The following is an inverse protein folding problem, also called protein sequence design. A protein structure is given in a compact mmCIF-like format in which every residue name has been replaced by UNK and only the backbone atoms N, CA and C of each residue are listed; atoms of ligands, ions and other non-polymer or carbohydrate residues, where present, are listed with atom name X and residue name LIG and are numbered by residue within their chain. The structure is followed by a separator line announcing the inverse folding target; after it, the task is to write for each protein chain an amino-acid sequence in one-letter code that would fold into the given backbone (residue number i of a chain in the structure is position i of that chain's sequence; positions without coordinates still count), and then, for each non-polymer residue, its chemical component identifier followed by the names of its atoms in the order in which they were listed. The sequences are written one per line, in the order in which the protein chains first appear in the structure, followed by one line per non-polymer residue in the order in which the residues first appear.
data_IF_916008627880
#
_entry.id   IF_916008627880
#
_cell.length_a   1.000
_cell.length_b   1.000
_cell.length_c   1.000
_cell.angle_alpha   90.00
_cell.angle_beta   90.00
_cell.angle_gamma   90.00
#
_symmetry.space_group_name_H-M   'P 1'
#
loop_
_entity.id
_entity.type
_entity.pdbx_description
1 polymer ?
#
# COMPACT_ATOMS: atom_id res chain seq x y z
N UNK A 1 -37.17 -12.42 0.02
CA UNK A 1 -36.16 -11.87 1.33
C UNK A 1 -35.00 -11.44 0.79
N UNK A 2 -34.65 -10.18 1.56
CA UNK A 2 -33.62 -8.91 1.75
C UNK A 2 -32.36 -9.87 2.02
N UNK A 3 -31.72 -9.91 0.35
CA UNK A 3 -30.30 -9.84 0.92
C UNK A 3 -29.42 -9.36 2.06
N UNK A 4 -29.31 -10.01 3.25
CA UNK A 4 -28.75 -9.16 4.12
C UNK A 4 -27.36 -8.15 4.20
N UNK A 5 -27.17 -7.26 4.10
CA UNK A 5 -25.84 -6.17 3.62
C UNK A 5 -24.18 -6.85 4.53
N UNK A 6 -24.08 -7.38 3.85
CA UNK A 6 -22.36 -7.86 3.70
C UNK A 6 -22.06 -6.38 3.89
N UNK A 7 -21.44 -6.17 4.99
CA UNK A 7 -20.76 -5.46 5.35
C UNK A 7 -19.07 -6.05 5.04
N UNK A 8 -18.96 -6.27 4.05
CA UNK A 8 -17.53 -6.56 3.41
C UNK A 8 -16.39 -5.73 3.62
N UNK A 9 -15.40 -5.79 4.22
CA UNK A 9 -14.10 -4.76 4.55
C UNK A 9 -13.98 -4.76 2.98
N UNK A 10 -14.00 -3.91 2.44
CA UNK A 10 -14.21 -3.55 1.22
C UNK A 10 -12.69 -3.05 0.18
N UNK A 11 -11.67 -2.70 1.17
CA UNK A 11 -10.25 -2.36 0.85
C UNK A 11 -9.10 -2.32 1.50
N UNK A 12 -8.11 -2.43 0.78
CA UNK A 12 -6.83 -2.16 1.09
C UNK A 12 -6.04 -1.14 0.64
N UNK A 13 -5.02 -0.88 1.71
CA UNK A 13 -4.15 -0.07 0.86
C UNK A 13 -2.78 -0.53 2.07
N UNK A 14 -1.42 -0.25 1.09
CA UNK A 14 0.16 -0.73 1.64
C UNK A 14 0.81 0.31 0.86
N UNK A 15 2.02 0.38 1.54
CA UNK A 15 3.27 1.43 0.67
C UNK A 15 4.30 0.53 1.22
N UNK A 16 4.99 0.05 -0.60
CA UNK A 16 5.81 -0.54 -0.81
C UNK A 16 7.38 0.11 -1.31
N UNK A 17 8.31 0.06 -0.73
CA UNK A 17 9.31 0.23 -1.60
C UNK A 17 10.10 -0.94 -2.61
N UNK A 18 10.51 -0.37 -3.24
CA UNK A 18 11.71 -1.40 -4.43
C UNK A 18 12.82 -0.57 -4.49
N UNK A 19 14.05 -1.66 -4.00
CA UNK A 19 15.48 -1.15 -4.71
C UNK A 19 15.97 -2.12 -4.61
N UNK A 20 16.75 -2.28 -5.94
CA UNK A 20 18.07 -3.35 -6.69
C UNK A 20 16.88 -4.47 -7.06
N UNK A 21 15.31 -3.87 -7.38
CA UNK A 21 14.47 -5.19 -8.14
C UNK A 21 13.49 -5.70 -7.55
N UNK A 22 13.98 -6.09 -5.66
CA UNK A 22 13.20 -5.97 -4.73
C UNK A 22 12.31 -4.86 -3.97
N UNK A 23 10.88 -5.49 -3.90
CA UNK A 23 9.91 -4.94 -3.24
C UNK A 23 9.69 -5.78 -1.61
N UNK A 24 9.90 -4.47 -1.15
CA UNK A 24 9.28 -4.49 0.24
C UNK A 24 8.39 -3.49 1.38
N UNK A 25 7.71 -4.11 1.65
CA UNK A 25 6.26 -3.51 2.35
C UNK A 25 6.39 -3.00 3.37
N UNK A 26 6.55 -1.53 2.98
CA UNK A 26 6.67 -0.74 4.37
C UNK A 26 5.65 -0.63 5.76
N UNK A 27 4.38 -0.92 5.13
CA UNK A 27 3.17 -1.01 6.07
C UNK A 27 2.00 -1.06 5.16
N UNK A 28 0.71 -1.40 5.68
CA UNK A 28 -0.51 -1.90 5.34
C UNK A 28 -1.61 -1.68 6.35
N UNK A 29 -2.88 -1.08 5.35
CA UNK A 29 -3.90 -1.18 6.57
C UNK A 29 -5.39 -1.86 5.40
N UNK A 30 -6.32 -2.10 6.36
CA UNK A 30 -7.70 -2.65 5.45
C UNK A 30 -8.66 -1.58 6.45
N UNK A 31 -9.28 -1.29 5.15
CA UNK A 31 -10.37 -0.26 5.64
C UNK A 31 -11.89 -0.52 4.92
N UNK A 32 -12.94 -0.14 5.71
CA UNK A 32 -14.16 -0.43 5.38
C UNK A 32 -14.59 0.43 4.17
N UNK A 33 -14.09 1.33 3.60
CA UNK A 33 -14.60 2.65 3.51
C UNK A 33 -13.07 3.07 2.14
N UNK A 34 -13.73 3.63 0.93
CA UNK A 34 -12.81 3.93 0.01
C UNK A 34 -12.14 5.34 0.45
N UNK A 35 -13.05 6.25 1.01
CA UNK A 35 -12.54 7.64 1.43
C UNK A 35 -11.48 7.54 2.82
N UNK A 36 -11.75 6.38 3.43
CA UNK A 36 -10.88 6.17 4.68
C UNK A 36 -9.58 5.62 3.90
N UNK A 37 -9.65 4.58 2.65
CA UNK A 37 -8.33 4.28 2.55
C UNK A 37 -7.52 5.28 2.08
N UNK A 38 -8.61 6.36 1.24
CA UNK A 38 -7.65 6.79 0.39
C UNK A 38 -7.46 7.96 1.62
N UNK A 39 -7.43 8.53 2.65
CA UNK A 39 -7.06 9.37 3.66
C UNK A 39 -6.23 8.91 4.30
N UNK A 40 -5.68 7.55 4.67
CA UNK A 40 -4.94 6.58 4.78
C UNK A 40 -3.95 7.12 4.15
N UNK A 41 -4.19 7.06 2.96
CA UNK A 41 -3.28 7.15 1.87
C UNK A 41 -2.31 8.74 1.86
N UNK A 42 -3.33 9.46 1.91
CA UNK A 42 -2.46 10.46 1.68
C UNK A 42 -2.03 11.28 3.20
N UNK A 43 -2.47 10.47 4.51
CA UNK A 43 -1.92 11.05 5.33
C UNK A 43 -0.02 10.15 5.58
N UNK A 44 0.24 9.15 4.77
CA UNK A 44 1.49 8.20 4.65
C UNK A 44 2.08 8.85 3.82
N UNK A 45 1.61 9.85 2.26
CA UNK A 45 2.45 10.35 1.55
C UNK A 45 2.86 11.50 2.38
N UNK A 46 2.24 12.45 3.06
CA UNK A 46 2.85 13.20 3.89
C UNK A 46 3.52 13.07 5.11
N UNK A 47 3.73 11.91 5.38
CA UNK A 47 4.28 11.90 6.54
C UNK A 47 5.89 11.08 6.12
N UNK A 48 5.62 10.34 4.82
CA UNK A 48 7.18 9.88 4.07
C UNK A 48 7.82 11.26 3.65
N UNK A 49 7.16 12.37 3.18
CA UNK A 49 7.45 13.80 2.86
C UNK A 49 8.47 14.28 3.89
N UNK A 50 7.75 14.56 5.14
CA UNK A 50 8.05 15.17 6.26
C UNK A 50 8.89 13.91 6.62
N UNK A 51 8.97 13.38 6.60
CA UNK A 51 10.59 12.43 7.47
C UNK A 51 11.68 12.97 6.55
N UNK A 52 11.63 13.35 5.06
CA UNK A 52 12.93 13.68 4.43
C UNK A 52 13.79 14.74 5.38
N UNK A 53 14.84 14.17 5.80
CA UNK A 53 15.81 15.66 6.32
C UNK A 53 15.59 15.38 7.83
N UNK A 54 14.27 14.83 8.21
CA UNK A 54 14.01 14.36 10.01
C UNK A 54 13.72 13.76 10.78
N UNK A 55 14.31 13.34 11.56
CA UNK A 55 14.09 11.74 12.06
C UNK A 55 12.26 12.05 12.87
N UNK A 56 11.10 11.43 12.52
CA UNK A 56 10.34 11.90 12.37
C UNK A 56 9.64 11.11 13.94
N UNK A 57 9.14 11.62 14.97
CA UNK A 57 9.10 10.74 16.21
C UNK A 57 8.23 9.17 15.88
N UNK A 58 8.49 8.12 16.40
CA UNK A 58 7.55 7.17 16.24
C UNK A 58 6.19 7.35 15.93
N UNK A 59 4.92 6.94 15.49
CA UNK A 59 3.51 7.03 15.42
C UNK A 59 3.44 6.84 16.71
N UNK A 60 2.54 7.62 17.24
CA UNK A 60 1.54 7.49 18.60
C UNK A 60 0.98 5.98 18.90
N UNK A 61 1.05 5.34 19.80
CA UNK A 61 0.77 3.81 20.36
C UNK A 61 -0.36 3.87 20.10
N UNK A 62 -1.40 4.46 20.19
CA UNK A 62 -2.95 4.61 19.91
C UNK A 62 -3.27 4.51 19.06
N UNK A 63 -2.75 4.90 17.14
CA UNK A 63 -2.58 4.65 16.30
C UNK A 63 -2.18 3.33 15.91
N UNK A 64 -2.20 2.19 16.36
CA UNK A 64 -2.57 0.96 16.46
C UNK A 64 -1.62 0.23 14.82
N UNK A 65 -0.59 -0.35 14.74
CA UNK A 65 0.10 -1.38 13.88
C UNK A 65 0.10 -1.05 12.89
N UNK A 66 0.09 0.25 12.16
CA UNK A 66 -0.72 0.58 10.58
C UNK A 66 0.26 1.58 10.20
N UNK A 67 1.07 1.40 10.55
CA UNK A 67 2.46 2.89 9.83
C UNK A 67 3.02 2.29 9.10
N UNK A 68 3.31 3.02 8.03
CA UNK A 68 4.61 3.01 7.30
C UNK A 68 6.22 3.41 7.82
N UNK A 69 7.01 2.13 7.72
CA UNK A 69 8.23 2.60 7.86
C UNK A 69 8.74 4.08 7.08
N UNK A 70 9.18 4.71 7.75
CA UNK A 70 10.12 5.92 7.18
C UNK A 70 11.21 5.40 6.04
N UNK A 71 11.01 6.73 5.05
CA UNK A 71 11.88 6.07 3.95
C UNK A 71 13.53 6.98 3.72
N UNK A 72 14.59 7.50 3.95
CA UNK A 72 15.26 8.23 3.46
C UNK A 72 15.86 8.08 2.09
N UNK A 73 14.57 9.62 1.62
CA UNK A 73 14.85 10.14 0.31
C UNK A 73 16.22 10.90 0.18
N UNK A 74 17.01 10.66 -0.90
CA UNK A 74 18.13 11.18 -1.51
C UNK A 74 18.29 12.76 -2.07
N UNK A 75 17.12 12.83 -2.65
CA UNK A 75 16.70 14.22 -3.28
C UNK A 75 15.43 14.88 -2.94
N UNK A 76 15.14 16.59 -2.98
CA UNK A 76 13.93 16.27 -2.76
C UNK A 76 12.59 15.99 -3.95
N UNK A 77 13.07 15.74 -4.92
CA UNK A 77 11.56 15.80 -6.31
C UNK A 77 10.94 14.60 -5.59
N UNK A 78 11.37 13.44 -4.69
CA UNK A 78 10.24 12.44 -4.26
C UNK A 78 9.72 12.67 -3.42
N UNK A 79 9.88 13.22 -2.37
CA UNK A 79 9.12 13.82 -1.13
C UNK A 79 8.21 15.62 -1.94
N UNK A 80 8.52 15.98 -2.48
CA UNK A 80 7.95 17.35 -3.18
C UNK A 80 6.55 16.35 -4.19
N UNK A 81 6.80 15.55 -5.16
CA UNK A 81 5.93 14.89 -5.43
C UNK A 81 4.72 14.14 -4.75
N UNK A 82 5.22 13.42 -3.57
CA UNK A 82 4.49 12.95 -3.02
C UNK A 82 3.66 13.93 -1.87
N UNK A 83 4.02 15.56 -1.77
CA UNK A 83 3.29 16.37 -1.24
C UNK A 83 2.39 17.42 -2.40
N UNK A 84 2.95 17.02 -3.62
CA UNK A 84 1.79 17.17 -4.62
C UNK A 84 0.74 17.12 -4.60
N UNK A 85 0.80 15.33 -4.63
CA UNK A 85 -0.20 14.41 -5.03
C UNK A 85 -1.00 14.67 -3.99
N UNK A 86 -0.85 14.79 -2.48
CA UNK A 86 -1.44 14.91 -1.33
C UNK A 86 -2.10 16.18 -0.95
N UNK A 87 -2.45 17.15 -2.04
CA UNK A 87 -2.93 18.41 -2.06
C UNK A 87 -3.16 18.69 -3.13
N UNK A 88 -3.28 17.75 -4.16
CA UNK A 88 -3.77 17.94 -5.84
C UNK A 88 -5.10 17.21 -5.38
N UNK A 89 -6.30 18.10 -5.45
CA UNK A 89 -8.23 17.32 -5.51
C UNK A 89 -7.95 16.46 -6.69
N UNK A 90 -7.37 17.11 -7.90
CA UNK A 90 -7.76 16.18 -9.20
C UNK A 90 -7.08 14.74 -9.08
N UNK A 91 -5.91 14.80 -8.68
CA UNK A 91 -5.46 13.41 -7.88
C UNK A 91 -6.45 12.44 -7.15
N UNK A 92 -6.40 13.20 -6.24
CA UNK A 92 -7.58 12.36 -4.88
C UNK A 92 -9.04 11.86 -5.25
N UNK A 93 -9.45 12.85 -6.46
CA UNK A 93 -11.09 12.58 -7.26
C UNK A 93 -10.72 11.53 -8.26
N UNK A 94 -9.04 11.55 -8.65
CA UNK A 94 -8.73 10.36 -9.60
C UNK A 94 -8.63 8.72 -9.03
N UNK A 95 -8.25 9.29 -8.27
CA UNK A 95 -7.68 7.82 -7.28
C UNK A 95 -9.14 7.30 -6.46
N UNK A 96 -9.92 8.35 -6.12
CA UNK A 96 -11.35 8.01 -5.94
C UNK A 96 -12.18 7.08 -6.68
N UNK A 97 -12.06 7.97 -7.61
CA UNK A 97 -12.81 7.63 -9.38
C UNK A 97 -12.49 6.14 -9.42
N UNK A 98 -11.04 5.93 -9.38
CA UNK A 98 -10.22 4.42 -9.96
C UNK A 98 -10.82 3.00 -9.06
N UNK A 99 -11.00 3.75 -7.87
CA UNK A 99 -11.63 2.56 -6.67
C UNK A 99 -12.85 2.57 -6.27
N UNK A 100 -13.73 3.33 -7.03
CA UNK A 100 -15.42 3.21 -7.13
C UNK A 100 -15.24 2.07 -8.62
N UNK A 101 -14.63 2.44 -9.22
CA UNK A 101 -14.71 1.54 -10.29
C UNK A 101 -14.23 0.01 -10.57
N UNK A 102 -13.86 -0.44 -9.04
CA UNK A 102 -13.04 -1.41 -8.95
C UNK A 102 -11.18 -1.72 -9.37
N UNK A 103 -10.90 -0.25 -9.98
CA UNK A 103 -9.66 -0.35 -10.27
C UNK A 103 -9.14 0.07 -8.76
N UNK A 104 -7.56 -0.19 -9.13
CA UNK A 104 -6.83 0.07 -7.92
C UNK A 104 -6.08 1.50 -8.28
N UNK A 105 -6.07 2.23 -7.38
CA UNK A 105 -5.12 3.61 -7.10
C UNK A 105 -3.79 3.13 -6.51
N UNK A 106 -3.10 3.78 -7.92
CA UNK A 106 -1.71 3.78 -7.63
C UNK A 106 -1.13 4.91 -7.53
N UNK A 107 0.18 5.38 -6.54
CA UNK A 107 0.88 6.50 -6.33
C UNK A 107 2.22 5.85 -6.60
N UNK A 108 3.42 6.45 -7.53
CA UNK A 108 4.53 5.83 -7.44
C UNK A 108 5.39 6.78 -7.69
N UNK A 109 6.64 7.24 -6.57
CA UNK A 109 7.78 8.33 -6.94
C UNK A 109 8.69 7.59 -7.07
N UNK A 110 10.40 8.11 -7.69
CA UNK A 110 11.22 7.77 -7.69
C UNK A 110 12.21 8.77 -7.27
N UNK A 111 13.31 8.24 -6.48
CA UNK A 111 14.41 8.50 -5.99
C UNK A 111 15.94 8.22 -6.32
N UNK A 112 15.99 8.81 -7.89
CA UNK A 112 16.89 8.51 -9.19
C UNK A 112 18.14 8.24 -8.37
N UNK A 113 18.66 9.22 -7.32
CA UNK A 113 19.89 8.97 -6.80
C UNK A 113 20.06 7.55 -6.49
N UNK A 114 19.54 6.94 -5.63
CA UNK A 114 19.54 5.51 -5.30
C UNK A 114 18.63 4.54 -6.27
N UNK A 115 18.26 5.57 -7.13
CA UNK A 115 16.87 4.02 -7.79
C UNK A 115 15.96 3.43 -6.85
N UNK A 116 15.62 3.98 -5.90
CA UNK A 116 14.63 3.84 -4.73
C UNK A 116 13.06 3.89 -5.44
N UNK A 117 11.92 3.53 -5.46
CA UNK A 117 10.73 3.47 -5.96
C UNK A 117 9.67 3.40 -4.86
N UNK A 118 9.25 4.21 -4.41
CA UNK A 118 7.58 4.18 -3.36
C UNK A 118 6.91 4.02 -3.70
N UNK A 119 5.96 2.95 -3.98
CA UNK A 119 4.63 3.19 -4.03
C UNK A 119 3.94 3.20 -3.38
N UNK A 120 2.65 3.51 -3.41
CA UNK A 120 1.63 3.83 -2.41
C UNK A 120 0.32 3.77 -2.98
N UNK A 121 -0.89 2.41 -2.77
CA UNK A 121 -1.41 1.48 -3.27
C UNK A 121 -2.48 1.64 -2.42
N UNK A 122 -3.85 1.69 -3.29
CA UNK A 122 -4.81 1.15 -2.75
C UNK A 122 -5.63 -0.16 -3.27
N UNK A 123 -6.23 -0.95 -3.00
CA UNK A 123 -7.35 -2.11 -3.95
C UNK A 123 -8.33 -2.52 -3.95
N UNK A 124 -9.52 -2.25 -4.32
CA UNK A 124 -10.53 -2.96 -3.52
C UNK A 124 -10.35 -4.29 -3.62
N UNK A 125 -10.77 -5.07 -2.22
CA UNK A 125 -10.77 -6.07 -2.03
C UNK A 125 -12.07 -7.12 -2.49
N UNK A 126 -11.97 -7.35 -3.70
CA UNK A 126 -13.27 -8.70 -4.25
C UNK A 126 -12.31 -10.18 -3.24
N UNK A 127 -13.39 -10.56 -2.46
CA UNK A 127 -13.14 -11.70 -1.29
C UNK A 127 -12.80 -12.92 -2.70
N UNK A 128 -12.98 -12.74 -4.12
CA UNK A 128 -12.59 -14.17 -5.09
C UNK A 128 -11.28 -13.82 -5.57
N UNK A 129 -10.29 -12.62 -5.57
CA UNK A 129 -9.21 -12.61 -5.92
C UNK A 129 -7.66 -12.75 -5.11
N UNK A 130 -8.20 -12.99 -4.32
CA UNK A 130 -7.11 -13.47 -3.15
C UNK A 130 -6.73 -15.21 -2.80
N UNK A 131 -7.76 -15.41 -2.51
CA UNK A 131 -8.19 -16.81 -2.78
C UNK A 131 -7.88 -17.66 -3.55
N UNK A 132 -7.99 -17.31 -4.94
CA UNK A 132 -7.54 -17.88 -6.23
C UNK A 132 -6.18 -17.74 -6.04
N UNK A 133 -5.70 -16.49 -6.01
CA UNK A 133 -4.07 -16.72 -5.62
C UNK A 133 -3.86 -17.61 -4.84
N UNK A 134 -3.69 -17.18 -3.51
CA UNK A 134 -3.41 -18.55 -2.24
C UNK A 134 -3.20 -19.32 -2.64
N UNK A 135 -4.74 -20.21 -3.28
CA UNK A 135 -4.86 -21.74 -3.98
C UNK A 135 -3.71 -22.04 -5.05
N UNK A 136 -3.55 -20.92 -5.81
CA UNK A 136 -2.23 -21.37 -6.80
C UNK A 136 -0.99 -21.42 -6.51
N UNK A 137 -0.59 -20.75 -5.37
CA UNK A 137 0.50 -20.71 -4.61
C UNK A 137 1.30 -21.53 -3.39
N UNK A 138 -0.29 -22.42 -3.22
CA UNK A 138 0.76 -23.79 -2.23
C UNK A 138 1.08 -24.89 -2.59
N UNK A 139 2.88 -24.48 -3.01
CA UNK A 139 3.63 -25.98 -3.73
C UNK A 139 2.99 -27.14 -2.56
N UNK A 140 2.19 -28.23 -2.97
CA UNK A 140 1.76 -29.31 -2.15
C UNK A 140 3.67 -29.44 -1.86
N UNK A 141 4.05 -29.91 -0.59
CA UNK A 141 5.38 -30.55 0.41
C UNK A 141 5.20 -31.86 -0.46
N UNK A 142 6.50 -31.88 -1.36
CA UNK A 142 6.95 -32.87 -2.29
C UNK A 142 7.32 -33.61 -0.99
N UNK A 143 6.33 -34.78 -0.13
CA UNK A 143 6.90 -35.83 0.12
C UNK A 143 8.44 -36.31 -0.64
N UNK A 144 9.52 -36.13 0.33
CA UNK A 144 10.64 -36.66 -0.11
C UNK A 144 10.88 -38.18 0.23
N UNK A 145 10.56 -38.86 -0.92
CA UNK A 145 10.65 -40.24 -0.90
C UNK A 145 12.04 -40.62 -0.46
N UNK A 146 12.44 -40.86 0.14
CA UNK A 146 13.70 -41.68 0.82
C UNK A 146 13.64 -43.03 0.38
N UNK A 147 14.30 -43.66 -0.75
CA UNK A 147 14.36 -44.59 -1.38
C UNK A 147 15.76 -44.76 -0.99
N UNK A 148 16.06 -45.69 -0.05
CA UNK A 148 17.32 -46.63 0.24
C UNK A 148 16.83 -47.85 -0.02
N UNK A 149 17.84 -48.64 -0.88
CA UNK A 149 18.23 -49.87 -1.04
C UNK A 149 19.23 -49.96 -2.31
#
# INVERSE_FOLDING_TARGET
MRAGRARVLDYVAAVTVTTGGRALPLGGVALPNRRLVLRWLRRQALRLADAHGRSLPPPAPWLGARDVRPVAFHGSDAPEALRAWADDGGSQDHALSALESGLPALLTVVDPFVGLRVTLGAWPVDLWGWTAAASADHPSPRHLRTEGA
#
